data_IF_488298914536
#
_entry.id   IF_488298914536
#
_cell.length_a   1.000
_cell.length_b   1.000
_cell.length_c   1.000
_cell.angle_alpha   90.00
_cell.angle_beta   90.00
_cell.angle_gamma   90.00
#
_symmetry.space_group_name_H-M   'P 1'
#
loop_
_entity.id
_entity.type
_entity.pdbx_description
1 polymer ?
#
# COMPACT_ATOMS: atom_id res chain seq x y z
N UNK A 1 -19.96 4.36 -10.75
CA UNK A 1 -20.04 3.11 -9.53
C UNK A 1 -19.30 1.80 -10.34
N UNK A 2 -18.75 1.19 -9.68
CA UNK A 2 -18.84 -0.41 -10.01
C UNK A 2 -19.97 -1.76 -10.25
N UNK A 3 -20.27 -1.98 -10.88
CA UNK A 3 -21.52 -3.23 -11.65
C UNK A 3 -21.79 -3.59 -9.69
N UNK A 4 -23.18 -3.87 -9.65
CA UNK A 4 -23.73 -4.59 -8.23
C UNK A 4 -23.52 -5.74 -8.33
N UNK A 5 -22.72 -6.07 -7.15
CA UNK A 5 -22.65 -7.46 -6.83
C UNK A 5 -23.78 -8.56 -7.82
N UNK A 6 -23.09 -9.50 -8.12
CA UNK A 6 -23.88 -10.81 -7.84
C UNK A 6 -24.44 -10.73 -10.01
N UNK A 7 -24.28 -9.19 -10.01
CA UNK A 7 -24.70 -9.23 -11.98
C UNK A 7 -24.12 -9.93 -12.72
N UNK A 8 -24.01 -10.61 -13.66
CA UNK A 8 -23.70 -10.99 -15.04
C UNK A 8 -22.25 -10.01 -15.17
N UNK A 9 -21.38 -10.76 -15.48
CA UNK A 9 -20.08 -10.14 -15.68
C UNK A 9 -20.07 -9.56 -17.02
N UNK A 10 -20.15 -8.01 -17.74
CA UNK A 10 -20.09 -7.11 -18.86
C UNK A 10 -18.68 -8.00 -19.70
N UNK A 11 -17.83 -8.22 -19.16
CA UNK A 11 -16.46 -8.66 -19.73
C UNK A 11 -16.56 -10.35 -20.22
N UNK A 12 -18.12 -10.91 -19.88
CA UNK A 12 -17.27 -12.13 -20.28
C UNK A 12 -18.11 -12.26 -22.06
N UNK A 13 -17.05 -12.62 -22.72
CA UNK A 13 -16.91 -12.62 -24.32
C UNK A 13 -16.42 -13.82 -24.85
N UNK A 14 -15.76 -13.75 -26.11
CA UNK A 14 -15.63 -13.92 -26.83
C UNK A 14 -13.92 -14.58 -26.25
N UNK A 15 -13.42 -14.00 -26.08
CA UNK A 15 -12.38 -13.93 -25.62
C UNK A 15 -11.79 -15.40 -25.21
N UNK A 16 -10.12 -15.35 -25.29
CA UNK A 16 -9.45 -16.58 -25.09
C UNK A 16 -9.46 -16.76 -23.18
N UNK A 17 -9.83 -15.13 -22.15
CA UNK A 17 -10.01 -15.84 -21.03
C UNK A 17 -11.33 -16.22 -20.39
N UNK A 18 -11.30 -16.68 -18.59
CA UNK A 18 -12.00 -16.95 -18.51
C UNK A 18 -12.29 -16.44 -17.07
N UNK A 19 -13.75 -15.04 -17.34
CA UNK A 19 -14.16 -14.49 -16.80
C UNK A 19 -15.30 -15.16 -15.20
N UNK A 20 -14.72 -14.50 -14.09
CA UNK A 20 -16.32 -14.80 -13.22
C UNK A 20 -17.50 -14.92 -14.04
N UNK A 21 -18.49 -15.41 -13.58
CA UNK A 21 -19.78 -15.28 -14.42
C UNK A 21 -20.71 -13.77 -13.79
N UNK A 22 -20.08 -13.71 -12.19
CA UNK A 22 -21.12 -12.88 -11.29
C UNK A 22 -19.74 -11.72 -11.35
N UNK A 23 -20.17 -10.47 -10.96
CA UNK A 23 -19.25 -9.48 -10.37
C UNK A 23 -19.41 -9.83 -9.02
N UNK A 24 -18.05 -9.62 -8.41
CA UNK A 24 -17.60 -9.30 -7.07
C UNK A 24 -17.18 -8.30 -6.68
N UNK A 25 -17.36 -7.92 -5.28
CA UNK A 25 -16.73 -6.47 -4.98
C UNK A 25 -16.51 -6.52 -3.59
N UNK A 26 -16.53 -8.12 -2.72
CA UNK A 26 -16.14 -8.03 -1.41
C UNK A 26 -14.84 -8.55 -1.39
N UNK A 27 -14.11 -8.95 -0.59
CA UNK A 27 -13.21 -9.30 -0.10
C UNK A 27 -13.29 -11.05 0.35
N UNK A 28 -12.46 -11.97 -0.73
CA UNK A 28 -12.62 -13.48 -0.73
C UNK A 28 -12.04 -13.95 0.34
N UNK A 29 -12.91 -14.96 1.47
CA UNK A 29 -12.81 -15.29 2.45
C UNK A 29 -11.48 -15.57 2.61
N UNK A 30 -10.16 -16.30 1.89
CA UNK A 30 -9.03 -16.20 1.84
C UNK A 30 -7.75 -15.32 2.09
N UNK A 31 -8.32 -14.43 1.78
CA UNK A 31 -7.74 -12.79 2.00
C UNK A 31 -8.59 -11.52 2.71
N UNK A 32 -9.04 -12.52 3.57
CA UNK A 32 -9.76 -11.35 4.36
C UNK A 32 -8.80 -10.97 6.26
N UNK A 33 -8.88 -9.83 6.33
CA UNK A 33 -7.74 -9.53 6.86
C UNK A 33 -8.13 -9.94 8.30
N UNK A 34 -8.93 -9.94 8.75
CA UNK A 34 -9.89 -10.05 10.11
C UNK A 34 -9.74 -11.43 10.04
N UNK A 35 -9.51 -12.20 9.68
CA UNK A 35 -10.07 -13.87 9.39
C UNK A 35 -8.50 -14.71 9.63
N UNK A 36 -8.45 -15.04 10.78
CA UNK A 36 -7.39 -16.00 11.47
C UNK A 36 -6.96 -17.09 11.15
N UNK A 37 -7.98 -17.82 10.26
CA UNK A 37 -7.74 -19.07 9.78
C UNK A 37 -8.63 -19.81 8.04
N UNK A 38 -7.21 -20.40 7.82
CA UNK A 38 -7.74 -21.43 6.81
C UNK A 38 -6.49 -22.36 6.26
N UNK A 39 -6.90 -23.70 7.19
CA UNK A 39 -6.11 -24.84 7.05
C UNK A 39 -4.52 -25.44 7.03
N UNK A 40 -4.39 -26.65 7.47
CA UNK A 40 -3.00 -27.23 8.25
C UNK A 40 -1.54 -27.31 6.81
N UNK A 41 -1.71 -26.51 6.17
CA UNK A 41 -0.87 -26.51 5.38
C UNK A 41 -0.22 -25.04 5.31
N UNK A 42 0.26 -25.01 6.47
CA UNK A 42 1.43 -23.67 7.09
C UNK A 42 1.49 -22.28 5.83
N UNK A 43 0.77 -21.58 5.89
CA UNK A 43 1.69 -19.78 5.78
C UNK A 43 0.54 -19.13 6.42
N UNK A 44 0.49 -18.96 8.01
CA UNK A 44 0.18 -17.83 8.88
C UNK A 44 -1.09 -17.16 8.35
N UNK A 45 -1.46 -17.24 9.93
CA UNK A 45 -2.46 -16.40 10.71
C UNK A 45 -2.08 -15.01 10.46
N UNK A 46 -3.33 -14.56 10.01
CA UNK A 46 -3.13 -12.58 9.37
C UNK A 46 -2.99 -12.29 11.08
N UNK A 47 -2.34 -11.82 11.59
CA UNK A 47 -1.95 -11.34 12.68
C UNK A 47 -0.51 -11.00 12.41
N UNK A 48 -0.97 -9.84 12.54
CA UNK A 48 0.58 -8.14 12.54
C UNK A 48 0.87 -7.37 13.51
N UNK A 49 0.07 -8.08 14.92
CA UNK A 49 0.47 -7.04 16.06
C UNK A 49 2.31 -7.18 16.22
N UNK A 50 2.41 -6.15 16.88
CA UNK A 50 3.85 -5.31 16.94
C UNK A 50 4.62 -5.52 15.76
N UNK A 51 3.92 -5.45 14.60
CA UNK A 51 4.49 -5.19 13.02
C UNK A 51 4.54 -4.03 12.48
N UNK A 52 5.64 -3.39 11.63
CA UNK A 52 5.66 -2.01 11.10
C UNK A 52 5.28 -2.12 10.06
N UNK A 53 4.68 -1.41 9.25
CA UNK A 53 4.47 -1.30 7.83
C UNK A 53 4.45 0.15 6.97
N UNK A 54 4.99 0.57 6.40
CA UNK A 54 5.02 2.32 5.68
C UNK A 54 4.64 1.79 4.35
N UNK A 55 2.96 2.23 3.75
CA UNK A 55 2.45 2.52 2.54
C UNK A 55 2.64 3.96 2.00
N UNK A 56 3.82 4.00 0.85
CA UNK A 56 3.30 4.96 0.01
C UNK A 56 2.14 5.16 -1.16
N UNK A 57 1.32 6.20 -1.44
CA UNK A 57 0.58 6.40 -2.31
C UNK A 57 -0.87 6.23 -1.26
N UNK A 58 -0.75 6.42 -0.23
CA UNK A 58 -1.86 5.99 0.92
C UNK A 58 -3.36 7.25 1.03
N UNK A 59 -3.22 8.46 0.53
CA UNK A 59 -4.07 9.36 0.65
C UNK A 59 -5.50 8.71 0.06
N UNK A 60 -5.49 7.57 -1.06
CA UNK A 60 -6.96 6.71 -1.99
C UNK A 60 -6.43 5.95 -2.21
N UNK A 61 -7.43 5.34 -3.27
CA UNK A 61 -7.65 4.13 -4.03
C UNK A 61 -6.50 2.95 -3.38
N UNK A 62 -6.03 2.26 -3.78
CA UNK A 62 -5.14 0.71 -3.60
C UNK A 62 -4.53 1.45 -2.03
N UNK A 63 -3.60 1.87 -2.57
CA UNK A 63 -2.67 2.45 -1.08
C UNK A 63 -3.60 2.59 0.42
N UNK A 64 -5.10 3.05 0.29
CA UNK A 64 -5.48 3.41 1.53
C UNK A 64 -6.50 2.63 1.92
N UNK A 65 -6.92 1.44 0.76
CA UNK A 65 -7.41 -0.05 1.49
C UNK A 65 -6.14 -0.94 2.00
N UNK A 66 -5.10 -1.01 0.85
CA UNK A 66 -4.14 -1.84 1.68
C UNK A 66 -3.98 -0.90 3.04
N UNK A 67 -4.15 -0.08 3.64
CA UNK A 67 -3.24 0.41 4.87
C UNK A 67 -4.75 -0.01 5.87
N UNK A 68 -5.76 0.48 5.58
CA UNK A 68 -6.75 0.09 6.27
C UNK A 68 -6.82 -1.59 6.44
N UNK A 69 -6.39 -2.26 5.15
CA UNK A 69 -6.28 -4.01 5.47
C UNK A 69 -5.56 -4.52 6.41
N UNK A 70 -4.24 -3.69 6.92
CA UNK A 70 -2.90 -3.94 7.49
C UNK A 70 -3.68 -3.28 8.84
N UNK A 71 -4.32 -2.59 9.22
CA UNK A 71 -5.14 -2.45 10.28
C UNK A 71 -6.08 -3.52 10.80
N UNK A 72 -7.07 -4.46 9.83
CA UNK A 72 -7.78 -5.02 10.64
C UNK A 72 -7.02 -5.89 10.80
N UNK A 73 -6.00 -6.65 10.14
CA UNK A 73 -5.28 -7.66 10.32
C UNK A 73 -3.93 -6.66 12.02
N UNK A 74 -4.05 -5.95 12.21
CA UNK A 74 -3.97 -5.80 13.94
C UNK A 74 -2.34 -5.32 13.99
N UNK A 75 -1.61 -4.48 12.69
CA UNK A 75 -0.43 -3.92 12.74
C UNK A 75 -0.27 -2.85 13.49
N UNK A 76 0.79 -2.89 14.36
CA UNK A 76 0.72 -2.34 15.65
C UNK A 76 1.27 -0.47 15.15
N UNK A 77 2.25 -0.11 14.28
CA UNK A 77 2.63 0.60 13.41
C UNK A 77 2.83 1.11 12.36
N UNK A 78 1.96 1.69 11.93
CA UNK A 78 1.67 2.05 10.32
C UNK A 78 2.25 3.38 9.93
N UNK A 79 2.51 3.90 9.03
CA UNK A 79 3.05 4.61 8.27
C UNK A 79 2.68 5.09 7.30
N UNK A 80 1.76 6.00 6.54
CA UNK A 80 1.46 6.47 5.42
C UNK A 80 1.87 7.81 4.68
N UNK A 81 2.37 7.36 3.73
CA UNK A 81 2.54 8.62 2.63
C UNK A 81 1.92 9.19 1.47
N UNK A 82 1.72 10.40 1.44
CA UNK A 82 1.50 10.87 0.29
C UNK A 82 1.74 12.29 -0.15
N UNK A 83 1.49 12.66 -0.93
CA UNK A 83 1.48 14.56 -1.07
C UNK A 83 0.43 15.32 -0.94
N UNK A 84 -1.05 14.54 -0.75
CA UNK A 84 -1.79 15.05 -0.55
C UNK A 84 -2.26 14.53 0.91
N UNK A 85 -3.64 15.57 1.33
CA UNK A 85 -3.69 15.23 2.98
C UNK A 85 -4.40 13.56 2.80
N UNK A 86 -4.00 13.16 4.17
CA UNK A 86 -3.92 11.77 5.14
C UNK A 86 -4.70 11.75 6.07
N UNK A 87 -5.45 12.67 6.05
CA UNK A 87 -6.43 12.74 7.35
C UNK A 87 -8.01 11.46 7.20
N UNK A 88 -8.43 11.92 6.18
CA UNK A 88 -9.24 10.13 6.00
C UNK A 88 -9.09 9.36 5.79
N UNK A 89 -7.49 9.12 5.71
CA UNK A 89 -6.69 8.07 5.65
C UNK A 89 -6.57 7.25 6.69
N UNK A 90 -6.13 8.29 7.80
CA UNK A 90 -5.63 8.34 8.84
C UNK A 90 -7.04 7.47 10.62
N UNK A 91 -7.93 8.81 10.29
CA UNK A 91 -9.22 7.98 10.41
C UNK A 91 -9.93 6.66 10.01
N UNK A 92 -10.01 6.42 8.96
CA UNK A 92 -10.96 5.17 8.45
C UNK A 92 -9.44 4.00 9.33
N UNK A 93 -8.24 4.09 9.36
CA UNK A 93 -7.43 3.20 9.83
C UNK A 93 -7.89 2.92 11.10
N UNK A 94 -7.45 3.79 11.95
CA UNK A 94 -8.02 4.30 13.72
C UNK A 94 -9.38 3.14 13.24
N UNK A 95 -10.23 3.78 13.16
CA UNK A 95 -11.51 2.93 12.55
C UNK A 95 -12.15 1.53 12.06
N UNK A 96 -11.09 1.14 11.20
CA UNK A 96 -11.38 -0.22 10.97
C UNK A 96 -10.62 -1.36 12.19
N UNK A 97 -9.26 -0.60 12.68
CA UNK A 97 -8.68 -1.36 13.72
C UNK A 97 -9.39 -1.42 14.93
N UNK A 98 -10.28 -0.78 15.56
CA UNK A 98 -11.08 -0.90 16.73
C UNK A 98 -12.30 -1.53 16.40
N UNK A 99 -12.59 -1.73 14.53
CA UNK A 99 -14.01 -2.54 14.03
C UNK A 99 -13.81 -4.04 13.93
N UNK A 100 -12.63 -4.31 13.57
CA UNK A 100 -11.77 -5.42 14.11
C UNK A 100 -11.43 -6.34 15.52
N UNK A 101 -11.54 -5.74 16.14
CA UNK A 101 -11.57 -5.72 17.47
C UNK A 101 -9.55 -5.60 17.69
N UNK A 102 -8.93 -4.94 17.62
CA UNK A 102 -7.38 -4.30 17.17
C UNK A 102 -7.36 -3.54 18.53
N UNK A 103 -6.34 -3.21 19.10
CA UNK A 103 -6.15 -1.55 19.90
C UNK A 103 -5.91 -0.56 18.40
N UNK A 104 -6.10 0.52 18.80
CA UNK A 104 -5.51 1.82 17.86
C UNK A 104 -4.01 1.89 17.45
N UNK A 105 -3.31 1.32 16.16
CA UNK A 105 -2.44 1.26 16.03
C UNK A 105 -1.29 2.79 15.97
N UNK A 106 -0.21 3.00 15.95
CA UNK A 106 0.50 4.46 16.08
C UNK A 106 0.62 4.12 14.75
N UNK A 107 -0.31 5.11 13.94
CA UNK A 107 -0.36 5.94 12.83
C UNK A 107 0.45 7.03 12.77
N UNK A 108 1.64 7.33 11.36
CA UNK A 108 2.81 8.09 11.14
C UNK A 108 2.13 8.83 10.16
N UNK A 109 1.56 9.80 9.72
CA UNK A 109 0.92 10.60 8.65
C UNK A 109 2.02 11.76 7.89
N UNK A 110 2.49 11.21 6.60
CA UNK A 110 3.90 11.86 5.91
C UNK A 110 3.73 12.27 4.74
N UNK A 111 4.08 13.73 4.63
CA UNK A 111 3.89 14.56 3.47
C UNK A 111 5.39 14.38 2.88
N UNK A 112 4.72 12.92 1.62
CA UNK A 112 6.02 12.50 1.25
C UNK A 112 5.95 12.63 -0.40
N UNK A 113 6.54 13.26 -1.41
CA UNK A 113 7.39 12.79 -2.39
C UNK A 113 8.08 12.17 -2.69
N UNK A 114 8.07 10.52 -3.17
CA UNK A 114 8.76 9.52 -3.56
C UNK A 114 10.23 10.24 -4.48
N UNK A 115 9.65 10.81 -5.39
CA UNK A 115 10.94 11.30 -6.35
C UNK A 115 11.82 12.20 -5.84
N UNK A 116 11.59 12.44 -4.42
CA UNK A 116 12.67 13.85 -4.16
C UNK A 116 13.46 13.43 -2.59
N UNK A 117 14.55 13.23 -2.93
CA UNK A 117 15.80 12.23 -2.18
C UNK A 117 15.32 13.01 -0.63
N UNK A 118 15.16 15.03 -0.64
CA UNK A 118 14.88 15.24 0.52
C UNK A 118 13.79 14.54 0.99
N UNK A 119 12.52 14.89 1.06
CA UNK A 119 11.34 14.08 1.01
C UNK A 119 11.75 12.37 1.52
N UNK A 120 12.52 11.88 0.45
CA UNK A 120 12.54 10.15 1.55
C UNK A 120 13.41 10.14 2.82
N UNK A 121 14.47 11.32 2.27
CA UNK A 121 15.47 11.33 3.81
C UNK A 121 14.61 11.62 5.38
N UNK A 122 13.73 12.37 4.72
CA UNK A 122 13.23 12.69 6.44
C UNK A 122 11.84 12.14 6.46
N UNK A 123 11.26 11.57 5.45
CA UNK A 123 10.45 10.50 5.82
C UNK A 123 11.06 9.15 6.22
N UNK A 124 12.13 9.01 5.92
CA UNK A 124 12.88 7.77 6.61
C UNK A 124 13.22 7.91 8.40
N UNK A 125 13.78 9.04 8.58
CA UNK A 125 14.26 9.73 10.07
C UNK A 125 12.97 9.77 10.51
N UNK A 126 11.88 10.42 9.94
CA UNK A 126 10.79 10.27 11.00
C UNK A 126 10.35 9.31 11.27
N UNK A 127 10.26 8.26 10.48
CA UNK A 127 9.81 6.90 10.78
C UNK A 127 10.50 5.85 11.58
N UNK A 128 11.94 6.31 11.11
CA UNK A 128 12.83 5.45 12.32
C UNK A 128 12.77 5.93 13.65
N UNK A 129 12.57 7.12 13.78
CA UNK A 129 12.11 8.00 15.35
C UNK A 129 11.18 7.32 16.16
N UNK A 130 9.72 6.96 15.14
CA UNK A 130 8.68 6.53 15.22
C UNK A 130 8.32 5.21 15.70
N UNK A 131 9.56 4.35 15.06
CA UNK A 131 9.15 3.25 15.26
C UNK A 131 10.25 2.42 15.61
N UNK A 132 11.21 3.44 16.22
CA UNK A 132 12.56 2.90 17.16
C UNK A 132 13.37 1.91 16.23
N UNK A 133 13.37 2.39 15.56
CA UNK A 133 14.65 2.33 14.41
C UNK A 133 14.24 1.04 13.59
N UNK A 134 13.11 0.55 13.61
CA UNK A 134 12.39 -0.07 12.86
C UNK A 134 11.71 -0.54 11.98
N UNK A 135 11.54 -1.40 10.87
CA UNK A 135 10.49 -1.43 9.44
C UNK A 135 10.40 -2.47 8.94
N UNK A 136 8.96 -3.55 9.56
CA UNK A 136 8.80 -5.19 8.85
C UNK A 136 8.41 -4.90 7.45
N UNK A 137 7.83 -4.15 7.31
CA UNK A 137 7.17 -4.18 5.83
C UNK A 137 7.34 -2.44 4.99
N UNK A 138 7.30 -2.73 4.15
CA UNK A 138 7.73 -1.60 3.06
C UNK A 138 6.43 -2.02 1.70
N UNK A 139 5.76 -0.95 1.74
CA UNK A 139 4.64 -1.02 0.17
C UNK A 139 4.96 0.38 -0.48
N UNK A 140 5.61 -0.01 -1.52
CA UNK A 140 5.74 0.59 -2.78
C UNK A 140 4.84 1.05 -3.24
N UNK A 141 3.77 1.41 -3.27
CA UNK A 141 2.41 1.69 -3.91
C UNK A 141 2.01 2.81 -4.44
N UNK A 142 3.13 4.10 -4.07
CA UNK A 142 2.81 5.27 -5.28
C UNK A 142 3.16 5.16 -6.27
N UNK A 143 2.14 5.25 -7.48
CA UNK A 143 2.62 5.61 -8.72
C UNK A 143 1.80 6.89 -9.52
N UNK A 144 2.04 6.78 -10.79
CA UNK A 144 1.66 7.65 -11.19
C UNK A 144 1.05 7.25 -12.91
N UNK A 145 0.14 7.84 -13.55
CA UNK A 145 0.39 7.15 -15.41
C UNK A 145 0.06 8.57 -15.53
N UNK A 146 1.11 9.27 -16.57
CA UNK A 146 0.58 10.20 -17.26
C UNK A 146 -0.25 10.17 -18.42
N UNK A 147 -0.96 11.26 -19.03
CA UNK A 147 -1.94 11.28 -20.58
C UNK A 147 -1.71 10.63 -20.84
N UNK A 148 -2.91 9.62 -21.18
CA UNK A 148 -2.98 8.17 -22.53
C UNK A 148 -2.79 9.23 -23.63
N UNK A 149 -1.90 9.62 -24.25
CA UNK A 149 -1.70 10.28 -25.44
C UNK A 149 -1.20 9.05 -26.09
N UNK A 150 -1.43 9.01 -27.55
CA UNK A 150 -0.42 8.25 -28.37
C UNK A 150 0.72 8.48 -28.32
N UNK A 151 1.98 7.43 -28.51
CA UNK A 151 3.16 7.59 -29.05
C UNK A 151 4.19 8.68 -29.38
N UNK A 152 3.68 8.88 -30.74
CA UNK A 152 3.84 10.08 -31.61
C UNK A 152 3.17 11.39 -30.89
N UNK A 153 2.91 11.21 -30.32
CA UNK A 153 2.04 12.76 -29.79
C UNK A 153 2.38 13.23 -28.29
N UNK A 154 2.80 11.97 -27.55
CA UNK A 154 3.63 12.09 -26.34
C UNK A 154 4.72 12.79 -25.93
N UNK A 155 4.72 13.48 -24.80
CA UNK A 155 5.88 14.63 -24.70
C UNK A 155 6.75 13.40 -24.09
N UNK A 156 8.52 13.14 -24.78
CA UNK A 156 8.98 12.20 -23.64
C UNK A 156 9.36 12.70 -22.79
N UNK A 157 9.58 14.00 -22.63
CA UNK A 157 10.28 14.51 -21.41
C UNK A 157 9.55 14.77 -20.06
N UNK A 158 7.66 14.93 -20.46
CA UNK A 158 6.89 14.70 -19.71
C UNK A 158 6.41 13.02 -19.26
N UNK A 159 6.58 12.13 -19.96
CA UNK A 159 6.87 10.54 -19.39
C UNK A 159 7.73 10.22 -18.65
N UNK A 160 9.05 10.79 -18.80
CA UNK A 160 10.35 10.47 -17.95
C UNK A 160 10.16 11.44 -16.65
N UNK A 161 10.22 12.33 -16.88
CA UNK A 161 10.30 12.88 -15.46
C UNK A 161 9.50 12.88 -14.65
N UNK A 162 8.28 13.09 -15.09
CA UNK A 162 6.26 12.72 -13.83
C UNK A 162 6.53 11.19 -14.15
N UNK A 163 6.44 10.22 -14.73
CA UNK A 163 5.80 8.86 -14.76
C UNK A 163 7.33 8.19 -14.08
N UNK A 164 8.26 8.14 -15.04
CA UNK A 164 9.09 6.58 -14.90
C UNK A 164 9.85 7.35 -13.23
N UNK A 165 10.45 8.81 -12.87
CA UNK A 165 11.21 9.33 -11.52
C UNK A 165 9.96 8.92 -10.70
N UNK A 166 9.38 8.98 -10.47
CA UNK A 166 8.03 8.52 -9.35
C UNK A 166 7.62 7.23 -9.50
N UNK A 167 7.18 6.28 -10.52
CA UNK A 167 7.40 4.83 -10.41
C UNK A 167 8.39 3.97 -10.39
N UNK A 168 9.59 4.66 -10.95
CA UNK A 168 11.00 3.61 -11.16
C UNK A 168 12.22 4.30 -10.10
N UNK A 169 12.06 5.27 -10.28
CA UNK A 169 13.45 6.24 -9.31
C UNK A 169 12.89 6.48 -7.84
N UNK A 170 11.58 6.47 -7.36
CA UNK A 170 10.92 6.65 -6.50
C UNK A 170 11.03 5.46 -5.65
N UNK A 171 10.49 4.79 -6.05
CA UNK A 171 10.40 3.29 -5.71
C UNK A 171 12.27 2.71 -5.48
N UNK A 172 12.77 2.98 -5.87
CA UNK A 172 14.05 2.68 -5.52
C UNK A 172 14.77 3.65 -4.70
N UNK A 173 14.52 5.04 -4.21
CA UNK A 173 15.01 6.07 -3.62
C UNK A 173 14.09 5.31 -2.33
N UNK A 174 12.95 5.12 -2.19
CA UNK A 174 11.99 4.40 -0.92
C UNK A 174 12.80 3.26 -0.33
N UNK A 175 13.43 2.24 -1.31
CA UNK A 175 13.70 0.98 -0.88
C UNK A 175 15.17 1.30 -0.33
N UNK A 176 15.80 2.20 -0.72
CA UNK A 176 17.10 2.11 -0.26
C UNK A 176 17.19 2.93 0.60
N UNK A 177 16.39 4.03 1.26
CA UNK A 177 16.50 4.74 2.20
C UNK A 177 15.83 3.73 3.44
N UNK A 178 14.91 2.68 3.35
CA UNK A 178 14.27 2.22 4.04
C UNK A 178 14.75 0.47 4.03
N UNK A 179 15.80 0.48 3.71
CA UNK A 179 16.57 -1.33 3.56
C UNK A 179 17.08 -1.04 4.92
N UNK A 180 17.82 0.01 5.52
CA UNK A 180 18.84 -0.07 6.74
C UNK A 180 17.96 -0.08 8.30
N UNK A 181 16.70 0.23 7.79
CA UNK A 181 15.48 -0.15 8.79
C UNK A 181 14.57 -1.41 9.17
N UNK A 182 14.86 -2.08 7.73
CA UNK A 182 14.49 -3.49 7.76
C UNK A 182 14.56 -4.04 8.93
N UNK A 183 13.74 -4.64 9.58
CA UNK A 183 13.71 -6.00 10.65
C UNK A 183 14.41 -6.94 10.61
N UNK A 184 15.00 -7.03 9.60
CA UNK A 184 15.78 -8.37 8.93
C UNK A 184 17.20 -8.18 8.68
N UNK A 185 18.12 -8.61 9.45
CA UNK A 185 18.99 -8.50 9.67
C UNK A 185 20.18 -9.11 8.21
N UNK A 186 19.67 -9.35 7.25
CA UNK A 186 20.13 -9.94 5.85
C UNK A 186 19.61 -9.29 4.96
N UNK A 187 18.58 -8.57 5.31
CA UNK A 187 18.22 -7.99 3.95
C UNK A 187 18.74 -6.24 4.40
N UNK A 188 19.33 -6.00 5.56
CA UNK A 188 19.97 -4.58 6.15
C UNK A 188 21.11 -4.88 4.96
N UNK A 189 21.62 -5.96 4.55
CA UNK A 189 22.95 -5.71 3.61
C UNK A 189 22.90 -6.04 2.14
N UNK A 190 21.70 -6.64 1.58
CA UNK A 190 21.71 -5.81 -0.10
C UNK A 190 22.03 -4.18 -0.30
#
# INVERSE_FOLDING_TARGET
MPPPRGTPNVLEGPGDYTMTQKVFNDTYPFIDPTKSNLTKSSLTKSNLTGKSVFITGASKGLGQQIAISFAKAGASYIAIGARSSLTTTSNLIKSSAIAAGHPEPQIVPLNLDIASRTSVSAASESVSQAFQGKLDILINNAGIISQNDLIGSSNPETWWDETMNVNLQGTYLMTKSFLPLHSSPLLQKL
#
